data_IF_268273541064
#
_entry.id   IF_268273541064
#
_cell.length_a   1.000
_cell.length_b   1.000
_cell.length_c   1.000
_cell.angle_alpha   90.00
_cell.angle_beta   90.00
_cell.angle_gamma   90.00
#
_symmetry.space_group_name_H-M   'P 1'
#
loop_
_entity.id
_entity.type
_entity.pdbx_description
1 polymer ?
#
# COMPACT_ATOMS: atom_id res chain seq x y z
N UNK A 1 -5.51 33.28 46.12
CA UNK A 1 -5.85 33.36 44.55
C UNK A 1 -4.69 34.19 43.90
N UNK A 2 -3.47 34.68 44.25
CA UNK A 2 -2.31 34.90 43.72
C UNK A 2 -1.48 33.68 42.41
N UNK A 3 -1.54 32.57 43.11
CA UNK A 3 -0.51 31.62 42.61
C UNK A 3 -0.90 30.89 41.53
N UNK A 4 -2.16 30.74 41.50
CA UNK A 4 -2.88 30.39 39.87
C UNK A 4 -2.87 30.98 39.05
N UNK A 5 -2.68 32.51 39.01
CA UNK A 5 -2.32 33.51 38.12
C UNK A 5 -1.10 33.36 37.52
N UNK A 6 0.01 33.91 37.76
CA UNK A 6 1.87 33.20 37.42
C UNK A 6 1.83 32.18 36.97
N UNK A 7 1.35 31.02 37.22
CA UNK A 7 1.21 29.35 36.56
C UNK A 7 0.93 29.76 35.61
N UNK A 8 -0.14 30.20 34.96
CA UNK A 8 -0.87 30.18 34.05
C UNK A 8 0.04 31.07 32.72
N UNK A 9 0.68 32.44 33.19
CA UNK A 9 1.64 32.83 32.40
C UNK A 9 2.37 32.42 31.58
N UNK A 10 3.05 31.41 32.79
CA UNK A 10 4.68 30.96 32.44
C UNK A 10 4.14 29.85 31.64
N UNK A 11 3.08 29.29 31.61
CA UNK A 11 2.43 28.12 30.54
C UNK A 11 2.69 28.63 29.16
N UNK A 12 1.99 29.89 28.97
CA UNK A 12 1.80 30.27 27.58
C UNK A 12 3.16 30.99 27.10
N UNK A 13 3.75 31.11 27.82
CA UNK A 13 5.28 31.82 27.40
C UNK A 13 5.84 30.53 26.50
N UNK A 14 6.09 28.94 27.60
CA UNK A 14 6.59 28.00 26.53
C UNK A 14 5.71 27.54 25.52
N UNK A 15 5.20 27.67 25.07
CA UNK A 15 4.16 27.19 24.09
C UNK A 15 4.39 28.38 22.41
N UNK A 16 4.53 29.65 22.82
CA UNK A 16 4.71 30.48 22.44
C UNK A 16 6.26 30.50 21.36
N UNK A 17 7.60 29.96 22.35
CA UNK A 17 8.42 29.86 22.19
C UNK A 17 8.41 28.47 21.50
N UNK A 18 7.80 27.70 21.52
CA UNK A 18 7.75 26.19 20.94
C UNK A 18 6.97 26.47 19.43
N UNK A 19 6.19 27.34 19.01
CA UNK A 19 5.53 27.64 17.35
C UNK A 19 6.63 28.38 17.04
N UNK A 20 7.91 29.15 17.64
CA UNK A 20 8.51 29.91 16.64
C UNK A 20 9.71 29.13 16.44
N UNK A 21 10.07 28.22 17.24
CA UNK A 21 11.48 27.23 17.66
C UNK A 21 11.46 26.28 16.42
N UNK A 22 10.08 25.70 15.27
CA UNK A 22 10.26 24.83 14.88
C UNK A 22 9.60 25.91 13.78
N UNK A 23 10.80 26.36 12.97
CA UNK A 23 10.22 27.17 11.16
C UNK A 23 9.64 26.30 10.31
N UNK A 24 9.94 25.21 10.62
CA UNK A 24 9.42 24.05 9.65
C UNK A 24 8.30 23.17 9.86
N UNK A 25 7.11 23.71 9.85
CA UNK A 25 5.62 22.87 9.51
C UNK A 25 6.22 22.06 7.77
N UNK A 26 6.70 20.64 8.33
CA UNK A 26 6.83 19.93 7.00
C UNK A 26 5.66 19.59 6.10
N UNK A 27 5.69 20.72 5.14
CA UNK A 27 4.60 20.89 4.01
C UNK A 27 5.09 19.85 3.31
N UNK A 28 4.59 18.50 3.43
CA UNK A 28 5.44 17.07 2.71
C UNK A 28 5.00 18.13 0.97
N UNK A 29 6.06 19.04 0.54
CA UNK A 29 5.53 18.89 -1.22
C UNK A 29 5.82 17.81 -1.86
N UNK A 30 5.21 16.68 -1.91
CA UNK A 30 5.46 16.21 -3.09
C UNK A 30 4.59 16.99 -4.21
N UNK A 31 5.04 17.51 -4.67
CA UNK A 31 5.19 17.66 -6.08
C UNK A 31 4.82 16.59 -7.17
N UNK A 32 3.65 16.33 -7.13
CA UNK A 32 2.92 15.75 -8.32
C UNK A 32 3.42 15.93 -9.63
N UNK A 33 4.42 15.94 -10.42
CA UNK A 33 4.66 16.42 -11.56
C UNK A 33 3.62 15.18 -12.31
N UNK A 34 2.77 16.53 -13.51
CA UNK A 34 1.85 15.67 -14.19
C UNK A 34 2.29 14.64 -15.29
N UNK A 35 3.77 13.56 -15.14
CA UNK A 35 3.99 12.77 -15.95
C UNK A 35 2.79 12.13 -16.15
N UNK A 36 3.05 12.75 -17.54
CA UNK A 36 2.07 12.08 -18.81
C UNK A 36 2.60 10.28 -18.85
N UNK A 37 2.35 9.72 -17.93
CA UNK A 37 2.43 8.36 -17.75
C UNK A 37 2.43 7.94 -19.10
N UNK A 38 2.98 7.42 -19.96
CA UNK A 38 3.34 6.39 -20.77
C UNK A 38 1.89 5.01 -21.14
N UNK A 39 0.85 4.78 -21.41
CA UNK A 39 -0.24 4.15 -21.07
C UNK A 39 0.72 2.35 -21.33
N UNK A 40 1.23 2.34 -20.29
CA UNK A 40 2.02 1.00 -20.67
C UNK A 40 1.57 -0.01 -19.60
N UNK A 41 1.24 -1.30 -19.92
CA UNK A 41 1.02 -2.58 -19.18
C UNK A 41 2.28 -2.85 -18.21
N UNK A 42 3.55 -2.03 -18.72
CA UNK A 42 4.73 -2.30 -17.63
C UNK A 42 4.87 -0.90 -16.87
N UNK A 43 5.39 -1.71 -15.59
CA UNK A 43 5.62 -0.97 -14.45
C UNK A 43 6.89 -0.63 -14.07
N UNK A 44 7.37 -0.39 -13.14
CA UNK A 44 9.06 -0.22 -12.15
C UNK A 44 8.96 -1.18 -10.74
N UNK A 45 9.52 -1.75 -10.76
CA UNK A 45 9.52 -2.58 -9.40
C UNK A 45 10.99 -2.57 -8.96
N UNK A 46 11.07 -2.27 -7.32
CA UNK A 46 12.52 -2.23 -6.55
C UNK A 46 12.15 -3.33 -5.57
N UNK A 47 13.20 -4.71 -5.77
CA UNK A 47 13.23 -5.89 -5.60
C UNK A 47 14.46 -5.70 -4.25
N UNK A 48 14.56 -6.38 -3.54
CA UNK A 48 15.22 -5.77 -2.18
C UNK A 48 17.07 -6.06 -2.91
N UNK A 49 17.65 -5.53 -1.73
CA UNK A 49 19.15 -5.50 -1.80
C UNK A 49 19.99 -4.93 -3.07
N UNK A 50 19.94 -3.82 -2.96
CA UNK A 50 20.72 -2.98 -3.72
C UNK A 50 20.96 -2.33 -5.09
N UNK A 51 19.76 -3.02 -5.88
CA UNK A 51 19.18 -2.86 -7.75
C UNK A 51 18.20 -1.58 -7.33
N UNK A 52 18.98 -0.58 -8.37
CA UNK A 52 17.89 0.79 -8.90
C UNK A 52 16.21 0.17 -8.92
N UNK A 53 15.41 1.07 -9.20
CA UNK A 53 14.21 0.58 -10.16
C UNK A 53 14.24 -0.27 -11.08
N UNK A 54 14.18 -1.48 -11.68
CA UNK A 54 14.14 -2.01 -12.66
C UNK A 54 12.86 -2.33 -13.29
N UNK A 55 12.73 -2.14 -14.84
CA UNK A 55 11.74 -2.45 -15.29
C UNK A 55 10.79 -3.80 -14.95
N UNK A 56 9.75 -4.00 -15.16
CA UNK A 56 9.20 -5.14 -14.99
C UNK A 56 8.23 -6.02 -16.23
N UNK A 57 8.21 -6.86 -16.89
CA UNK A 57 7.20 -7.48 -17.67
C UNK A 57 5.69 -6.54 -17.72
N UNK A 58 4.95 -6.95 -18.82
CA UNK A 58 3.52 -6.89 -18.99
C UNK A 58 2.91 -7.52 -17.73
N UNK A 59 2.15 -6.47 -17.17
CA UNK A 59 1.06 -7.00 -15.74
C UNK A 59 -0.17 -7.38 -15.88
N UNK A 60 -0.02 -7.87 -17.30
CA UNK A 60 -1.48 -8.64 -17.41
C UNK A 60 -0.88 -9.92 -18.18
N UNK A 61 0.76 -10.47 -18.20
CA UNK A 61 0.80 -12.17 -17.76
C UNK A 61 0.63 -12.29 -16.10
N UNK A 62 0.20 -13.91 -16.12
CA UNK A 62 -0.37 -14.64 -14.79
C UNK A 62 1.14 -14.31 -14.14
N UNK A 63 2.60 -14.56 -14.67
CA UNK A 63 4.01 -14.53 -13.94
C UNK A 63 5.05 -14.07 -14.52
N UNK A 64 6.01 -13.64 -13.80
CA UNK A 64 7.43 -13.09 -14.48
C UNK A 64 7.81 -11.81 -13.96
N UNK A 65 6.73 -11.40 -13.04
CA UNK A 65 6.97 -9.57 -12.54
C UNK A 65 6.53 -9.80 -10.71
N UNK A 66 7.34 -8.55 -10.32
CA UNK A 66 6.60 -8.47 -8.89
C UNK A 66 4.85 -8.13 -8.60
N UNK A 67 4.18 -8.14 -9.34
CA UNK A 67 2.65 -7.88 -8.51
C UNK A 67 2.39 -9.04 -8.44
N UNK A 68 2.76 -10.22 -9.83
CA UNK A 68 1.89 -11.75 -9.43
C UNK A 68 2.52 -12.54 -9.03
N UNK A 69 3.88 -12.63 -8.53
CA UNK A 69 4.83 -13.69 -7.84
C UNK A 69 3.87 -13.55 -6.31
N UNK A 70 3.84 -12.23 -5.54
CA UNK A 70 3.18 -12.57 -4.51
C UNK A 70 2.24 -12.92 -4.06
N UNK A 71 1.16 -12.77 -5.12
CA UNK A 71 -0.08 -13.36 -4.90
C UNK A 71 -0.60 -15.02 -5.36
N UNK A 72 0.54 -15.88 -5.96
CA UNK A 72 0.43 -16.96 -6.98
C UNK A 72 -0.28 -17.59 -5.70
N UNK A 73 0.15 -17.96 -4.07
CA UNK A 73 -1.13 -18.58 -3.27
C UNK A 73 -1.89 -17.97 -3.11
N UNK A 74 -2.94 -16.54 -3.15
CA UNK A 74 -4.21 -16.15 -3.65
C UNK A 74 -4.79 -16.32 -4.58
N UNK A 75 -4.19 -16.40 -5.53
CA UNK A 75 -5.17 -16.69 -7.19
C UNK A 75 -5.06 -17.95 -7.66
N UNK A 76 -4.44 -18.97 -6.69
CA UNK A 76 -4.50 -20.52 -7.06
C UNK A 76 -4.52 -20.93 -5.47
N UNK A 77 -5.55 -21.96 -5.65
CA UNK A 77 -6.10 -23.02 -4.69
C UNK A 77 -5.03 -23.52 -4.13
N UNK A 78 -4.32 -23.43 -2.45
CA UNK A 78 -3.15 -23.89 -1.66
C UNK A 78 -3.66 -24.39 -0.81
N UNK A 79 -3.56 -25.68 -0.14
CA UNK A 79 -4.82 -26.01 0.70
C UNK A 79 -3.63 -25.51 2.32
N UNK A 80 -2.55 -25.02 2.16
CA UNK A 80 -1.70 -24.59 3.28
C UNK A 80 -2.25 -23.36 4.08
N UNK A 81 -1.72 -22.61 2.60
CA UNK A 81 -2.35 -20.95 2.78
C UNK A 81 -3.32 -20.27 3.47
N UNK A 82 -3.03 -18.94 4.16
CA UNK A 82 -4.53 -18.83 4.57
C UNK A 82 -4.21 -17.24 4.27
N UNK A 83 -5.30 -16.66 3.96
CA UNK A 83 -4.80 -14.98 3.60
C UNK A 83 -6.19 -14.73 3.84
N UNK A 84 -5.93 -13.32 3.55
CA UNK A 84 -7.17 -12.51 4.03
C UNK A 84 -7.11 -11.03 2.70
N UNK A 85 -8.13 -11.03 1.85
CA UNK A 85 -8.07 -9.70 0.81
C UNK A 85 -8.89 -8.80 1.27
N UNK A 86 -8.66 -7.79 1.37
CA UNK A 86 -9.75 -6.42 1.64
C UNK A 86 -9.43 -5.17 0.64
N UNK A 87 -10.74 -4.98 0.10
CA UNK A 87 -10.91 -3.79 -1.28
C UNK A 87 -12.28 -3.17 -0.98
N UNK A 88 -11.80 -1.64 -1.29
CA UNK A 88 -13.67 -1.20 -0.67
C UNK A 88 -13.86 -0.93 -2.20
N UNK A 89 -13.26 -1.58 -3.36
CA UNK A 89 -14.26 -1.78 -4.52
C UNK A 89 -13.44 -3.58 -4.81
N UNK A 90 -14.36 -4.27 -3.94
CA UNK A 90 -13.74 -5.99 -4.65
C UNK A 90 -13.99 -6.32 -5.70
N UNK A 91 -13.23 -7.23 -6.35
CA UNK A 91 -13.76 -8.13 -7.86
C UNK A 91 -15.13 -8.88 -7.27
N UNK A 92 -16.12 -8.52 -8.36
CA UNK A 92 -17.39 -9.15 -8.75
C UNK A 92 -18.19 -9.26 -7.48
N UNK A 93 -17.85 -8.27 -6.64
CA UNK A 93 -19.05 -7.85 -5.43
C UNK A 93 -19.60 -6.65 -5.53
N UNK A 94 -20.81 -5.94 -6.04
CA UNK A 94 -21.14 -4.89 -5.90
C UNK A 94 -21.51 -4.27 -4.91
N UNK A 95 -21.75 -3.44 -4.91
CA UNK A 95 -22.41 -2.24 -3.65
C UNK A 95 -21.75 -2.44 -2.34
N UNK A 96 -20.33 -2.29 -2.24
CA UNK A 96 -19.76 -2.33 -0.47
C UNK A 96 -19.86 -1.02 0.20
N UNK A 97 -20.64 -1.08 1.09
CA UNK A 97 -20.46 0.34 1.70
C UNK A 97 -18.79 0.04 2.93
N UNK A 98 -17.75 0.99 2.83
CA UNK A 98 -16.87 1.29 3.60
C UNK A 98 -16.47 2.23 4.11
N UNK A 99 -16.01 2.56 5.62
CA UNK A 99 -15.11 3.45 5.62
C UNK A 99 -14.29 4.33 5.12
N UNK A 100 -13.30 3.09 4.56
CA UNK A 100 -11.95 3.29 4.39
C UNK A 100 -11.65 2.51 2.88
N UNK A 101 -10.93 3.37 2.34
CA UNK A 101 -10.31 3.31 0.98
C UNK A 101 -9.49 2.25 0.75
N UNK A 102 -8.82 1.72 1.56
CA UNK A 102 -7.76 0.90 1.61
C UNK A 102 -7.43 -0.85 0.70
N UNK A 103 -7.19 -0.86 0.20
CA UNK A 103 -6.95 -2.05 -0.48
C UNK A 103 -5.67 -3.03 -0.01
N UNK A 104 -5.55 -4.75 -0.19
CA UNK A 104 -4.04 -5.31 0.13
C UNK A 104 -4.81 -6.78 0.53
N UNK A 105 -3.75 -7.74 0.90
CA UNK A 105 -4.02 -8.91 1.10
C UNK A 105 -2.65 -8.92 2.57
N UNK A 106 -3.39 -9.59 3.11
CA UNK A 106 -2.61 -10.30 4.30
C UNK A 106 -2.38 -11.93 3.93
N UNK A 107 -1.19 -12.72 3.73
CA UNK A 107 -0.94 -13.70 3.17
C UNK A 107 -0.01 -14.07 4.82
N UNK A 108 -0.39 -15.70 5.48
CA UNK A 108 0.28 -16.27 5.95
C UNK A 108 0.80 -17.76 5.85
N UNK A 109 1.86 -18.26 6.11
CA UNK A 109 1.99 -19.79 5.60
C UNK A 109 1.75 -20.19 7.13
N UNK A 110 0.86 -21.22 7.18
CA UNK A 110 1.16 -21.48 8.52
C UNK A 110 2.12 -22.53 8.85
N UNK A 111 2.82 -23.35 8.28
CA UNK A 111 3.88 -24.46 7.74
C UNK A 111 5.09 -23.91 8.40
N UNK A 112 5.42 -22.88 8.30
CA UNK A 112 6.80 -21.94 8.80
C UNK A 112 6.80 -20.82 9.63
N UNK A 113 7.51 -20.86 10.61
CA UNK A 113 7.59 -19.61 11.47
C UNK A 113 8.26 -18.73 10.37
N UNK A 114 7.93 -17.66 11.04
CA UNK A 114 8.10 -15.73 10.67
C UNK A 114 7.86 -15.91 8.70
N UNK A 115 6.97 -16.60 8.78
CA UNK A 115 6.38 -16.26 6.85
C UNK A 115 4.92 -15.72 6.81
N UNK A 116 5.24 -14.69 6.67
CA UNK A 116 3.85 -13.88 6.78
C UNK A 116 4.08 -12.67 5.53
N UNK A 117 3.08 -12.23 4.56
CA UNK A 117 3.34 -10.91 4.27
C UNK A 117 1.90 -10.47 3.57
N UNK A 118 2.60 -9.08 3.88
CA UNK A 118 1.51 -8.04 3.46
C UNK A 118 1.08 -7.20 2.52
N UNK A 119 0.85 -7.20 1.65
CA UNK A 119 0.50 -6.50 -0.39
C UNK A 119 -0.24 -4.96 0.36
N UNK A 120 -0.08 -4.18 -0.04
CA UNK A 120 -1.16 -2.81 -0.06
C UNK A 120 -0.96 -2.23 -1.63
N UNK A 121 -1.91 -2.31 -1.98
CA UNK A 121 -2.15 -1.51 -3.58
C UNK A 121 -3.29 -0.68 -3.48
N UNK A 122 -2.92 -0.23 -4.66
CA UNK A 122 -4.44 0.68 -5.21
C UNK A 122 -5.30 0.41 -6.14
N UNK A 123 -5.09 -0.87 -6.89
CA UNK A 123 -5.85 -1.12 -7.82
C UNK A 123 -7.22 -1.79 -6.89
N UNK A 124 -8.33 -1.30 -8.05
CA UNK A 124 -9.87 -1.60 -7.42
C UNK A 124 -10.03 -2.63 -8.43
N UNK A 125 -10.91 -3.65 -7.95
CA UNK A 125 -11.65 -4.97 -8.79
C UNK A 125 -10.49 -6.21 -8.70
N UNK A 126 -9.68 -6.17 -7.55
CA UNK A 126 -8.20 -6.72 -7.49
C UNK A 126 -7.67 -7.33 -6.13
N UNK A 127 -7.12 -8.17 -5.90
CA UNK A 127 -7.05 -9.16 -7.01
C UNK A 127 -8.22 -10.15 -6.60
N UNK A 128 -8.56 -11.26 -7.82
CA UNK A 128 -9.59 -12.00 -8.12
C UNK A 128 -8.86 -13.34 -7.25
N UNK A 129 -9.53 -13.58 -6.00
CA UNK A 129 -8.77 -14.43 -5.13
C UNK A 129 -9.31 -15.67 -5.56
N UNK A 130 -8.71 -17.32 -5.72
CA UNK A 130 -8.86 -18.51 -6.20
C UNK A 130 -9.51 -18.13 -7.53
N UNK A 131 -9.32 -17.85 -8.47
CA UNK A 131 -9.69 -17.32 -9.74
C UNK A 131 -8.99 -17.02 -10.41
N UNK A 132 -7.44 -17.16 -10.59
CA UNK A 132 -6.27 -16.92 -11.32
C UNK A 132 -6.09 -15.56 -11.08
N UNK A 133 -5.10 -15.34 -11.91
CA UNK A 133 -4.48 -13.52 -12.24
C UNK A 133 -5.41 -12.91 -13.48
N UNK A 134 -5.66 -12.06 -13.14
CA UNK A 134 -6.74 -11.25 -14.07
C UNK A 134 -6.41 -9.57 -13.05
N UNK A 135 -4.89 -8.67 -14.50
CA UNK A 135 -5.27 -7.54 -13.85
C UNK A 135 -6.69 -6.30 -14.59
N UNK A 136 -7.05 -5.83 -13.80
CA UNK A 136 -7.93 -4.98 -14.57
C UNK A 136 -7.80 -4.15 -15.63
N UNK A 137 -8.62 -4.34 -16.33
CA UNK A 137 -8.67 -3.90 -17.86
C UNK A 137 -8.52 -2.31 -17.98
N UNK A 138 -9.57 -1.71 -17.05
CA UNK A 138 -10.02 -0.28 -16.75
C UNK A 138 -8.62 0.12 -15.83
N UNK A 139 -8.23 -0.37 -15.48
CA UNK A 139 -6.75 0.05 -14.13
C UNK A 139 -5.54 0.19 -15.10
N UNK A 140 -5.20 -0.39 -16.68
CA UNK A 140 -4.15 -0.36 -17.55
C UNK A 140 -3.55 0.78 -17.46
N UNK A 141 -4.64 1.84 -17.90
CA UNK A 141 -4.30 3.38 -18.03
C UNK A 141 -3.85 3.98 -16.44
N UNK A 142 -3.75 3.70 -15.55
CA UNK A 142 -3.80 4.70 -14.29
C UNK A 142 -2.07 4.29 -13.44
N UNK A 143 -1.98 5.03 -13.39
CA UNK A 143 -1.09 5.11 -11.95
C UNK A 143 -1.46 3.48 -11.10
N UNK A 144 -0.59 3.04 -10.71
CA UNK A 144 -1.08 2.14 -9.57
C UNK A 144 0.00 1.42 -8.67
N UNK A 145 0.27 1.95 -7.32
CA UNK A 145 0.97 0.98 -6.48
C UNK A 145 0.66 -0.29 -5.90
N UNK A 146 2.19 -0.92 -5.41
CA UNK A 146 1.97 -1.91 -5.56
C UNK A 146 3.16 -2.02 -3.93
N UNK A 147 3.12 -2.87 -2.91
CA UNK A 147 3.87 -2.40 -1.76
C UNK A 147 3.99 -4.06 -1.50
N UNK A 148 4.94 -4.94 -1.47
CA UNK A 148 4.85 -6.50 -0.13
C UNK A 148 5.41 -6.15 0.95
N UNK A 149 5.37 -6.64 1.98
CA UNK A 149 6.02 -6.46 2.74
C UNK A 149 6.27 -7.60 3.70
N UNK A 150 7.41 -8.19 3.95
CA UNK A 150 7.44 -9.50 4.77
C UNK A 150 7.29 -9.11 6.40
N UNK A 151 6.65 -10.09 6.98
CA UNK A 151 6.30 -9.92 7.94
C UNK A 151 7.04 -11.11 8.94
N UNK A 152 7.41 -11.03 9.97
CA UNK A 152 8.08 -12.15 10.97
C UNK A 152 7.31 -11.87 11.64
N UNK A 153 6.61 -13.22 13.09
CA UNK A 153 5.29 -13.38 13.93
C UNK A 153 6.41 -13.12 14.85
#
# INVERSE_FOLDING_TARGET
MLVIADRFIMQIGWIFVLCFTFPRYSVATSKCYDLNAPARNMGKALIARGAGWQDIQDVTRPAGHAVAKPLEHVIMAHNTNKFIAYNNIPPDIPKVKTKSNSKGVLMMNPEAQDEASWIVHTIPGFPKALRGYVFPAAEIQKGHLFICLTIKE
#
